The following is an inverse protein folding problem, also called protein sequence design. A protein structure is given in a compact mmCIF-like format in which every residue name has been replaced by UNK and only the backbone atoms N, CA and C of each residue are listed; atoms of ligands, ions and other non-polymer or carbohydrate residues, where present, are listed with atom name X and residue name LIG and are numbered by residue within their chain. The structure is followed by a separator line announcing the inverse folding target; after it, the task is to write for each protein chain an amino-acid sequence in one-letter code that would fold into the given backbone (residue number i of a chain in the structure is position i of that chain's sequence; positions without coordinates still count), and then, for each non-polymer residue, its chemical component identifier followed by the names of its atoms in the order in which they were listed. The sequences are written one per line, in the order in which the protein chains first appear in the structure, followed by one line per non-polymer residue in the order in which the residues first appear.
data_IF_263742325856
#
_entry.id   IF_263742325856
#
_cell.length_a   1.000
_cell.length_b   1.000
_cell.length_c   1.000
_cell.angle_alpha   90.00
_cell.angle_beta   90.00
_cell.angle_gamma   90.00
#
_symmetry.space_group_name_H-M   'P 1'
#
loop_
_entity.id
_entity.type
_entity.pdbx_description
1 polymer ?
#
# COMPACT_ATOMS: atom_id res chain seq x y z
N UNK A 1 -9.85 16.68 -8.93
CA UNK A 1 -10.05 15.81 -8.06
C UNK A 1 -10.62 14.64 -8.90
N UNK A 2 -10.13 13.50 -8.36
CA UNK A 2 -11.47 12.20 -8.58
C UNK A 2 -12.17 11.83 -7.53
N UNK A 3 -13.43 11.64 -8.54
CA UNK A 3 -14.55 11.37 -7.76
C UNK A 3 -14.65 9.67 -7.20
N UNK A 4 -15.48 9.69 -6.40
CA UNK A 4 -15.63 8.18 -5.46
C UNK A 4 -15.71 7.27 -7.04
N UNK A 5 -16.61 7.00 -7.55
CA UNK A 5 -16.96 6.51 -9.06
C UNK A 5 -15.32 5.96 -9.80
N UNK A 6 -14.87 7.36 -10.23
CA UNK A 6 -13.94 6.85 -11.02
C UNK A 6 -12.90 6.18 -9.90
N UNK A 7 -12.79 7.04 -9.02
CA UNK A 7 -11.35 6.14 -8.04
C UNK A 7 -11.85 4.35 -7.21
N UNK A 8 -13.05 4.20 -7.68
CA UNK A 8 -13.70 2.70 -7.77
C UNK A 8 -13.26 1.82 -8.73
N UNK A 9 -13.21 2.64 -9.79
CA UNK A 9 -12.97 1.83 -11.15
C UNK A 9 -11.87 1.60 -11.16
N UNK A 10 -10.51 2.80 -10.78
CA UNK A 10 -9.48 2.53 -10.93
C UNK A 10 -8.85 1.17 -9.90
N UNK A 11 -9.94 1.62 -9.00
CA UNK A 11 -9.29 0.35 -7.61
C UNK A 11 -9.35 -1.22 -8.26
N UNK A 12 -10.78 -1.52 -8.82
CA UNK A 12 -11.28 -2.43 -9.45
C UNK A 12 -10.24 -2.87 -10.45
N UNK A 13 -9.46 -2.13 -11.26
CA UNK A 13 -8.85 -2.53 -12.76
C UNK A 13 -7.46 -2.89 -11.83
N UNK A 14 -7.18 -2.09 -11.31
CA UNK A 14 -5.39 -2.56 -9.89
C UNK A 14 -5.71 -3.75 -9.24
N UNK A 15 -7.09 -3.79 -8.68
CA UNK A 15 -6.95 -5.53 -7.71
C UNK A 15 -7.38 -6.38 -8.99
N UNK A 16 -7.64 -6.26 -10.25
CA UNK A 16 -7.60 -7.33 -11.15
C UNK A 16 -6.36 -7.30 -11.80
N UNK A 17 -5.13 -6.51 -11.79
CA UNK A 17 -3.91 -6.65 -12.15
C UNK A 17 -3.31 -7.61 -11.38
N UNK A 18 -3.33 -7.25 -10.16
CA UNK A 18 -2.64 -7.64 -8.75
C UNK A 18 -3.02 -9.10 -8.36
N UNK A 19 -4.22 -9.22 -8.92
CA UNK A 19 -4.90 -10.85 -8.41
C UNK A 19 -3.96 -11.28 -10.18
N UNK A 20 -4.43 -11.45 -10.75
CA UNK A 20 -3.90 -12.01 -12.46
C UNK A 20 -1.91 -11.92 -12.29
N UNK A 21 -1.54 -10.93 -11.74
CA UNK A 21 -0.03 -11.04 -11.48
C UNK A 21 0.30 -12.01 -10.71
N UNK A 22 -0.29 -12.31 -9.62
CA UNK A 22 -0.36 -12.75 -8.42
C UNK A 22 0.04 -14.29 -8.77
N UNK A 23 -1.36 -14.84 -9.48
CA UNK A 23 -1.46 -16.24 -10.20
C UNK A 23 -0.20 -16.60 -10.95
N UNK A 24 0.19 -15.74 -11.65
CA UNK A 24 1.45 -16.08 -12.80
C UNK A 24 2.25 -15.96 -12.07
N UNK A 25 2.88 -15.62 -10.71
CA UNK A 25 3.81 -15.66 -9.91
C UNK A 25 3.80 -16.56 -9.10
N UNK A 26 2.54 -17.54 -9.02
CA UNK A 26 2.57 -18.74 -8.29
C UNK A 26 2.77 -19.67 -9.26
N UNK A 27 2.47 -19.67 -10.26
CA UNK A 27 2.43 -20.66 -11.27
C UNK A 27 3.99 -20.62 -11.46
N UNK A 28 4.67 -20.07 -11.70
CA UNK A 28 6.13 -19.81 -11.76
C UNK A 28 7.26 -20.42 -10.75
N UNK A 29 6.54 -20.15 -9.28
CA UNK A 29 7.24 -20.30 -8.52
C UNK A 29 6.83 -22.06 -8.30
N UNK A 30 5.80 -22.63 -8.91
CA UNK A 30 5.28 -23.78 -8.83
C UNK A 30 6.35 -24.87 -9.95
N UNK A 31 6.36 -24.10 -10.90
CA UNK A 31 7.07 -24.50 -11.94
C UNK A 31 8.58 -24.74 -11.47
N UNK A 32 9.22 -23.95 -10.85
CA UNK A 32 10.66 -23.86 -10.39
C UNK A 32 10.74 -24.62 -9.25
N UNK A 33 9.76 -24.64 -8.51
CA UNK A 33 9.84 -25.89 -7.23
C UNK A 33 9.77 -27.42 -7.89
N UNK A 34 9.12 -27.72 -9.19
CA UNK A 34 8.91 -28.79 -9.51
C UNK A 34 10.13 -29.08 -10.45
N UNK A 35 10.94 -28.41 -11.19
CA UNK A 35 12.10 -28.59 -12.06
C UNK A 35 13.53 -28.85 -10.88
N UNK A 36 13.49 -27.56 -9.75
CA UNK A 36 14.32 -28.52 -8.92
C UNK A 36 14.05 -29.54 -8.21
N UNK A 37 12.46 -30.28 -7.91
CA UNK A 37 12.42 -31.69 -7.29
C UNK A 37 12.95 -33.03 -8.37
N UNK A 38 13.04 -32.54 -9.78
CA UNK A 38 13.50 -33.25 -10.58
C UNK A 38 14.68 -33.89 -10.67
N UNK A 39 15.23 -32.62 -10.43
CA UNK A 39 17.19 -32.41 -10.60
C UNK A 39 17.83 -32.87 -9.41
N UNK A 40 16.99 -32.51 -7.95
CA UNK A 40 17.93 -31.96 -7.02
C UNK A 40 17.07 -33.34 -6.13
N UNK A 41 18.31 -34.43 -5.08
CA UNK A 41 17.72 -34.90 -4.39
C UNK A 41 17.64 -33.87 -2.85
N UNK A 42 16.70 -34.26 -2.34
CA UNK A 42 16.07 -33.25 -0.75
C UNK A 42 17.26 -33.38 -0.08
N UNK A 43 17.84 -33.97 0.14
CA UNK A 43 18.91 -34.74 1.29
C UNK A 43 20.35 -34.05 1.18
N UNK A 44 20.78 -33.21 -0.08
CA UNK A 44 22.15 -32.99 -0.20
C UNK A 44 21.70 -30.87 -0.19
N UNK A 45 23.30 -30.83 -0.76
CA UNK A 45 23.77 -29.45 -0.59
C UNK A 45 22.86 -28.97 -2.06
N UNK A 46 22.42 -29.29 -2.69
CA UNK A 46 21.93 -28.61 -3.58
C UNK A 46 20.15 -28.15 -3.21
N UNK A 47 19.69 -28.88 -2.18
CA UNK A 47 18.94 -27.87 -0.83
C UNK A 47 18.60 -26.53 -1.15
N UNK A 48 19.90 -25.29 -1.02
CA UNK A 48 20.04 -24.61 -1.23
C UNK A 48 19.08 -24.18 -2.30
N UNK A 49 18.88 -24.52 -3.53
CA UNK A 49 18.32 -24.19 -4.71
C UNK A 49 16.57 -23.80 -4.29
N UNK A 50 16.13 -24.82 -3.31
CA UNK A 50 15.00 -23.96 -2.91
C UNK A 50 14.27 -22.70 -2.45
N UNK A 51 15.78 -22.33 -2.30
CA UNK A 51 15.78 -20.91 -1.68
C UNK A 51 15.23 -19.75 -3.01
N UNK A 52 15.87 -20.07 -3.86
CA UNK A 52 15.05 -19.17 -4.98
C UNK A 52 13.50 -19.24 -5.75
N UNK A 53 12.66 -20.07 -5.30
CA UNK A 53 11.19 -19.98 -5.24
C UNK A 53 10.95 -19.37 -3.97
N UNK A 54 10.93 -19.96 -3.48
CA UNK A 54 11.22 -18.74 -1.62
C UNK A 54 11.45 -17.71 -2.25
N UNK A 55 12.52 -16.73 -2.40
CA UNK A 55 12.74 -15.53 -2.84
C UNK A 55 11.44 -15.13 -4.42
N UNK A 56 11.14 -15.76 -5.23
CA UNK A 56 10.30 -15.52 -5.99
C UNK A 56 9.02 -14.73 -5.62
N UNK A 57 8.32 -16.12 -4.20
CA UNK A 57 7.61 -15.56 -3.99
C UNK A 57 6.61 -14.81 -2.92
N UNK A 58 8.47 -13.95 -1.83
CA UNK A 58 8.15 -12.88 -1.35
C UNK A 58 8.52 -11.90 -2.31
N UNK A 59 9.10 -12.38 -3.41
CA UNK A 59 9.41 -10.65 -4.61
C UNK A 59 7.77 -10.36 -4.80
N UNK A 60 7.08 -11.50 -5.55
CA UNK A 60 5.53 -11.48 -5.54
C UNK A 60 4.42 -10.56 -4.91
N UNK A 61 4.63 -11.45 -3.59
CA UNK A 61 3.70 -10.73 -2.77
C UNK A 61 4.45 -9.32 -2.86
N UNK A 62 5.19 -8.42 -2.55
CA UNK A 62 6.19 -7.54 -2.55
C UNK A 62 5.35 -6.39 -3.77
N UNK A 63 5.80 -7.10 -4.93
CA UNK A 63 5.35 -6.29 -6.12
C UNK A 63 3.79 -6.21 -6.37
N UNK A 64 3.73 -7.11 -5.92
CA UNK A 64 1.84 -7.38 -6.23
C UNK A 64 0.99 -6.91 -5.69
N UNK A 65 1.57 -6.10 -4.46
CA UNK A 65 0.78 -6.09 -2.82
C UNK A 65 -0.41 -6.50 -2.42
N UNK A 66 0.14 -8.25 -2.61
CA UNK A 66 -1.30 -8.89 -2.75
C UNK A 66 -1.97 -8.90 -1.06
N UNK A 67 -0.93 -8.51 -0.62
CA UNK A 67 -1.40 -8.33 1.27
C UNK A 67 -2.48 -7.11 1.14
N UNK A 68 -2.63 -5.96 0.46
CA UNK A 68 -3.52 -5.35 0.97
C UNK A 68 -5.02 -6.03 0.81
N UNK A 69 -5.07 -6.99 0.04
CA UNK A 69 -6.72 -7.86 -0.12
C UNK A 69 -7.04 -8.34 1.58
N UNK A 70 -5.73 -8.00 2.30
CA UNK A 70 -5.93 -8.11 3.74
C UNK A 70 -6.88 -7.03 4.61
N UNK A 71 -6.96 -6.23 3.92
CA UNK A 71 -7.29 -4.39 4.28
C UNK A 71 -8.72 -4.71 3.55
N UNK A 72 -9.83 -4.01 4.63
CA UNK A 72 -11.07 -3.39 3.61
C UNK A 72 -10.82 -2.64 2.66
N UNK A 73 -11.51 -3.48 1.48
CA UNK A 73 -11.63 -2.94 0.10
C UNK A 73 -12.06 -1.26 0.30
N UNK A 74 -12.70 -0.95 1.27
CA UNK A 74 -13.40 0.80 1.48
C UNK A 74 -13.73 1.01 2.74
N UNK A 75 -13.09 2.04 3.15
CA UNK A 75 -13.46 2.62 4.38
C UNK A 75 -13.62 4.01 4.79
N UNK A 76 -14.82 4.48 4.88
CA UNK A 76 -15.50 5.25 4.77
C UNK A 76 -15.77 5.84 5.74
N UNK A 77 -15.82 6.93 6.27
CA UNK A 77 -15.47 7.86 7.70
C UNK A 77 -15.32 9.20 7.51
N UNK A 78 -15.88 10.08 8.93
CA UNK A 78 -15.72 11.14 8.74
C UNK A 78 -14.05 11.78 9.60
N UNK A 79 -13.40 12.67 9.23
CA UNK A 79 -12.23 13.26 10.23
C UNK A 79 -12.37 14.28 11.49
N UNK A 80 -12.22 13.14 12.19
CA UNK A 80 -12.16 13.19 13.87
C UNK A 80 -11.37 13.84 14.25
N UNK A 81 -9.95 13.87 13.73
CA UNK A 81 -8.86 14.08 14.20
C UNK A 81 -7.33 14.84 13.34
N UNK A 82 -7.52 15.67 13.37
CA UNK A 82 -6.31 16.19 12.21
C UNK A 82 -5.28 17.19 12.97
N UNK A 83 -3.76 16.95 12.51
CA UNK A 83 -2.38 17.79 12.82
C UNK A 83 -1.15 17.38 11.80
N UNK A 84 -1.18 18.84 12.18
CA UNK A 84 0.35 18.94 10.96
C UNK A 84 1.50 19.65 11.03
N UNK A 85 2.40 18.76 11.21
CA UNK A 85 3.91 18.67 12.04
C UNK A 85 4.71 18.71 10.72
N UNK A 86 5.74 19.35 11.01
CA UNK A 86 6.84 19.48 10.51
C UNK A 86 7.91 18.11 10.54
N UNK A 87 8.18 17.04 9.35
CA UNK A 87 9.21 16.29 9.94
C UNK A 87 10.61 16.73 9.23
N UNK A 88 11.54 16.66 10.07
CA UNK A 88 12.80 17.10 9.85
C UNK A 88 13.65 15.70 9.43
N UNK A 89 13.89 15.06 7.96
CA UNK A 89 15.06 14.33 8.00
C UNK A 89 16.64 14.77 7.76
N UNK A 90 17.47 14.10 8.15
CA UNK A 90 18.37 14.48 8.15
C UNK A 90 19.29 13.49 7.19
N UNK A 91 19.45 13.27 5.80
CA UNK A 91 20.41 12.44 5.03
C UNK A 91 21.70 12.54 5.18
N UNK A 92 22.60 11.85 5.61
CA UNK A 92 24.22 11.97 5.00
C UNK A 92 24.31 10.95 4.01
N UNK A 93 24.44 11.30 2.87
CA UNK A 93 24.98 11.30 1.68
C UNK A 93 26.86 11.76 1.32
N UNK A 94 27.07 10.28 1.42
CA UNK A 94 28.07 9.57 0.82
C UNK A 94 29.59 10.81 1.48
N UNK A 95 29.76 10.85 2.85
CA UNK A 95 30.81 11.61 3.75
C UNK A 95 30.81 13.02 3.35
N UNK A 96 30.24 14.12 2.42
CA UNK A 96 30.18 15.14 2.33
C UNK A 96 28.51 15.56 2.04
N UNK A 97 28.09 16.22 3.16
CA UNK A 97 27.06 17.01 3.16
C UNK A 97 26.31 16.70 3.51
N UNK A 98 25.27 17.07 4.07
CA UNK A 98 24.11 16.74 5.24
C UNK A 98 23.02 17.30 4.45
N UNK A 99 21.83 16.53 3.73
CA UNK A 99 20.58 17.31 2.62
C UNK A 99 19.96 17.24 3.88
N UNK A 100 19.24 18.31 4.62
CA UNK A 100 17.87 18.32 5.29
C UNK A 100 16.60 18.38 4.10
N UNK A 101 15.52 16.84 4.24
CA UNK A 101 14.58 17.39 3.63
C UNK A 101 13.12 17.51 4.46
N UNK A 102 13.28 18.89 4.79
CA UNK A 102 12.10 19.14 5.89
C UNK A 102 10.75 19.39 4.87
N UNK A 103 10.00 18.55 5.32
CA UNK A 103 8.32 18.40 4.66
C UNK A 103 7.60 17.96 5.50
N UNK A 104 6.01 18.53 5.62
CA UNK A 104 4.89 18.99 6.35
C UNK A 104 3.96 17.87 5.97
N UNK A 105 4.06 17.20 7.03
CA UNK A 105 2.75 15.29 7.22
C UNK A 105 1.47 15.62 8.02
N UNK A 106 0.65 15.67 7.58
CA UNK A 106 -0.54 15.22 8.16
C UNK A 106 -1.33 14.37 9.03
N UNK A 107 -1.23 14.21 9.93
CA UNK A 107 -2.02 13.24 10.40
C UNK A 107 -3.80 12.48 10.55
N UNK A 108 -4.02 12.12 10.05
CA UNK A 108 -5.55 12.12 10.09
C UNK A 108 -5.78 11.09 11.22
N UNK A 109 -7.12 10.90 11.75
CA UNK A 109 -7.87 10.26 12.13
C UNK A 109 -9.19 9.90 11.55
N UNK A 110 -9.60 9.08 11.02
CA UNK A 110 -10.47 8.84 10.24
C UNK A 110 -11.74 7.47 10.79
N UNK A 111 -12.94 8.06 11.47
CA UNK A 111 -13.52 7.51 12.13
C UNK A 111 -15.34 6.72 11.50
N UNK A 112 -14.92 5.92 11.39
CA UNK A 112 -16.74 5.41 10.78
C UNK A 112 -17.45 5.22 11.66
N UNK A 113 -18.92 5.46 11.26
CA UNK A 113 -20.16 5.41 11.93
C UNK A 113 -20.41 4.11 13.60
N UNK A 114 -19.66 3.00 13.06
CA UNK A 114 -19.63 1.84 14.05
C UNK A 114 -18.62 2.04 14.76
N UNK A 115 -17.93 3.13 14.92
CA UNK A 115 -16.55 3.44 16.14
C UNK A 115 -15.44 3.10 16.00
N UNK A 116 -15.34 2.38 14.66
CA UNK A 116 -13.69 1.79 13.72
C UNK A 116 -13.38 3.26 13.52
N UNK A 117 -12.18 3.16 13.84
CA UNK A 117 -11.29 4.52 13.89
C UNK A 117 -9.32 3.69 12.69
N UNK A 118 -8.93 4.49 11.99
CA UNK A 118 -8.12 5.03 10.80
C UNK A 118 -7.27 5.33 11.08
N UNK A 119 -6.17 5.46 11.58
CA UNK A 119 -5.25 6.45 11.71
C UNK A 119 -4.41 6.51 10.40
N UNK A 120 -3.99 7.36 9.77
CA UNK A 120 -3.57 7.58 7.98
C UNK A 120 -2.45 9.00 8.55
N UNK A 121 -1.13 8.66 8.06
CA UNK A 121 -0.49 9.95 7.75
C UNK A 121 0.26 10.16 6.03
N UNK A 122 -0.06 11.06 5.79
CA UNK A 122 -0.12 11.58 4.61
C UNK A 122 1.01 13.38 4.53
N UNK A 123 1.79 12.50 3.55
CA UNK A 123 2.52 14.47 3.50
C UNK A 123 1.63 15.47 2.37
N UNK A 124 1.62 16.20 3.23
CA UNK A 124 1.42 17.59 3.28
C UNK A 124 1.04 17.52 1.36
N UNK A 125 -0.30 18.39 0.86
CA UNK A 125 -0.30 18.36 -0.26
C UNK A 125 -1.68 19.52 -0.31
N UNK A 126 -2.11 20.37 -1.55
CA UNK A 126 -2.64 20.89 -2.00
C UNK A 126 -3.96 20.24 -1.32
N UNK A 127 -4.33 18.93 -1.75
CA UNK A 127 -5.23 18.20 -1.67
C UNK A 127 -5.76 17.57 0.22
N UNK A 128 -4.63 17.68 0.99
CA UNK A 128 -4.10 17.40 2.49
C UNK A 128 -5.24 18.98 3.10
N UNK A 129 -4.38 20.54 2.45
CA UNK A 129 -5.53 21.77 2.78
C UNK A 129 -6.60 21.52 2.97
N UNK A 130 -7.39 20.81 1.76
CA UNK A 130 -8.84 21.00 1.89
C UNK A 130 -9.49 20.35 2.66
N UNK A 131 -8.80 19.04 3.76
CA UNK A 131 -9.46 18.41 4.72
C UNK A 131 -9.28 19.16 6.09
N UNK A 132 -10.63 19.06 6.30
CA UNK A 132 -10.87 19.57 7.81
C UNK A 132 -11.49 18.82 8.76
N UNK A 133 -11.47 18.85 10.01
CA UNK A 133 -12.28 17.85 10.67
C UNK A 133 -13.70 17.96 10.69
N UNK A 134 -14.61 16.70 10.47
CA UNK A 134 -15.53 16.62 9.95
C UNK A 134 -16.02 16.31 8.28
N UNK A 135 -14.71 16.32 7.69
CA UNK A 135 -15.06 16.44 6.43
C UNK A 135 -14.89 14.87 6.37
N UNK A 136 -15.53 14.17 5.16
CA UNK A 136 -16.17 12.82 4.81
C UNK A 136 -15.13 12.46 3.64
N UNK A 137 -14.06 11.07 4.48
CA UNK A 137 -13.16 10.98 3.25
C UNK A 137 -13.47 9.39 3.29
N UNK A 138 -13.07 9.08 1.57
CA UNK A 138 -13.25 7.76 1.42
C UNK A 138 -11.68 7.02 1.35
N UNK A 139 -11.48 6.38 1.52
CA UNK A 139 -10.05 5.23 2.06
C UNK A 139 -10.28 3.70 1.16
N UNK A 140 -9.63 3.93 0.19
CA UNK A 140 -9.65 2.97 -0.96
C UNK A 140 -7.92 1.84 -1.18
N UNK A 141 -8.40 0.64 -0.95
CA UNK A 141 -6.96 -0.37 -0.33
C UNK A 141 -5.96 0.12 -1.18
N UNK A 142 -6.07 0.21 -3.06
CA UNK A 142 -4.97 0.44 -3.89
C UNK A 142 -4.98 1.84 -4.23
N UNK A 143 -5.55 2.78 -3.46
CA UNK A 143 -5.22 4.52 -3.82
C UNK A 143 -4.76 4.70 -2.42
N UNK A 144 -3.59 5.24 -2.57
CA UNK A 144 -3.17 6.06 -1.01
C UNK A 144 -3.56 7.43 -1.41
N UNK A 145 -4.31 8.30 -1.93
CA UNK A 145 -4.48 9.33 -1.72
C UNK A 145 -6.02 9.47 -1.36
N UNK A 146 -6.88 9.48 -0.01
CA UNK A 146 -8.06 9.84 0.41
C UNK A 146 -8.76 10.85 -0.34
N UNK A 147 -9.95 10.25 -0.73
CA UNK A 147 -10.85 10.57 -1.34
C UNK A 147 -12.21 11.47 -0.68
N UNK A 148 -12.56 12.85 -0.75
CA UNK A 148 -13.28 13.62 -0.09
C UNK A 148 -14.05 13.34 -0.76
N UNK A 149 -15.33 12.97 0.11
CA UNK A 149 -16.61 12.48 -0.49
C UNK A 149 -17.48 13.78 -0.16
N UNK A 150 -18.10 14.79 -1.26
CA UNK A 150 -18.94 15.72 -1.13
C UNK A 150 -20.50 15.26 -0.63
N UNK A 151 -20.58 16.11 0.46
CA UNK A 151 -21.85 15.67 1.47
C UNK A 151 -22.91 16.05 0.25
N UNK A 152 -22.81 16.84 -0.90
CA UNK A 152 -23.53 17.56 -1.34
C UNK A 152 -24.28 16.83 -2.96
N UNK A 153 -23.93 15.43 -2.64
CA UNK A 153 -24.16 15.06 -3.93
C UNK A 153 -25.06 13.65 -3.50
#
# INVERSE_FOLDING_TARGET
MLTLKEAQKIQKERESKASISFVLSIALVLMSCYVILEYTSLFSLSSLFYLIPIGLLLLAVKKTRIHLFLTPKEFIGDVVYLNVYEVRSQRVKGGRGYMTNDHLEVDLIVERKDGKSKNIQLPASPLTNEIAVGTRLALLRFIHQPIIIDASK
#
